data_IF_056560976996
#
_entry.id   IF_056560976996
#
_cell.length_a   1.000
_cell.length_b   1.000
_cell.length_c   1.000
_cell.angle_alpha   90.00
_cell.angle_beta   90.00
_cell.angle_gamma   90.00
#
_symmetry.space_group_name_H-M   'P 1'
#
loop_
_entity.id
_entity.type
_entity.pdbx_description
1 polymer ?
#
# COMPACT_ATOMS: atom_id res chain seq x y z
N UNK A 1 8.46 -2.32 -10.72
CA UNK A 1 7.61 -1.73 -10.08
C UNK A 1 6.16 -1.85 -11.14
N UNK A 2 4.97 -1.65 -10.72
CA UNK A 2 3.93 -1.93 -12.40
C UNK A 2 3.05 -0.54 -12.46
N UNK A 3 2.80 0.10 -11.37
CA UNK A 3 2.06 1.10 -11.65
C UNK A 3 2.91 2.31 -9.72
N UNK A 4 2.48 3.94 -10.10
CA UNK A 4 2.48 4.47 -8.98
C UNK A 4 1.03 5.42 -9.37
N UNK A 5 0.47 5.94 -8.20
CA UNK A 5 -0.35 7.10 -7.83
C UNK A 5 -1.57 6.61 -8.63
N UNK A 6 -1.60 5.54 -8.92
CA UNK A 6 -2.89 4.62 -9.64
C UNK A 6 -4.58 5.00 -8.94
N UNK A 7 -5.37 5.44 -9.49
CA UNK A 7 -6.84 5.56 -9.49
C UNK A 7 -7.76 4.36 -9.56
N UNK A 8 -8.13 3.83 -8.69
CA UNK A 8 -9.13 3.00 -9.17
C UNK A 8 -10.10 2.62 -8.07
N UNK A 9 -11.40 2.72 -8.41
CA UNK A 9 -12.20 2.60 -7.84
C UNK A 9 -12.44 3.74 -6.69
N UNK A 10 -12.01 4.59 -7.01
CA UNK A 10 -12.38 5.71 -6.44
C UNK A 10 -11.47 6.36 -5.41
N UNK A 11 -10.49 5.90 -5.64
CA UNK A 11 -9.20 5.93 -4.17
C UNK A 11 -8.12 5.48 -5.26
N UNK A 12 -6.68 6.02 -4.62
CA UNK A 12 -5.95 6.70 -5.32
C UNK A 12 -4.58 5.01 -4.46
N UNK A 13 -3.80 4.42 -5.32
CA UNK A 13 -2.89 3.48 -5.12
C UNK A 13 -2.04 3.76 -5.19
N UNK A 14 -0.79 4.11 -4.09
CA UNK A 14 0.42 4.89 -3.98
C UNK A 14 1.45 4.10 -4.59
N UNK A 15 1.61 3.22 -4.49
CA UNK A 15 2.43 2.02 -5.29
C UNK A 15 2.12 0.88 -5.59
N UNK A 16 2.23 0.10 -6.77
CA UNK A 16 2.30 -1.29 -7.10
C UNK A 16 3.00 -1.92 -7.66
N UNK A 17 3.84 -3.45 -6.53
CA UNK A 17 5.16 -3.95 -7.46
C UNK A 17 4.60 -5.30 -7.28
N UNK A 18 5.59 -5.66 -8.21
CA UNK A 18 5.59 -7.51 -8.13
C UNK A 18 6.71 -8.38 -7.62
N UNK A 19 6.54 -8.51 -6.95
CA UNK A 19 8.31 -9.29 -6.34
C UNK A 19 7.30 -11.33 -6.35
N UNK A 20 8.05 -12.22 -7.30
CA UNK A 20 7.80 -13.38 -7.31
C UNK A 20 6.53 -13.48 -7.57
N UNK A 21 5.57 -13.67 -6.60
CA UNK A 21 4.56 -14.13 -6.99
C UNK A 21 3.78 -13.34 -5.85
N UNK A 22 4.14 -12.70 -5.71
CA UNK A 22 3.07 -11.78 -4.84
C UNK A 22 2.71 -10.18 -5.76
N UNK A 23 1.73 -9.79 -5.79
CA UNK A 23 1.55 -8.33 -5.91
C UNK A 23 1.33 -7.26 -4.63
N UNK A 24 2.38 -6.61 -5.14
CA UNK A 24 2.38 -5.65 -3.40
C UNK A 24 1.55 -4.50 -3.83
N UNK A 25 0.88 -4.01 -2.81
CA UNK A 25 0.32 -2.86 -2.84
C UNK A 25 0.58 -1.66 -1.56
N UNK A 26 1.50 -0.98 -1.37
CA UNK A 26 2.53 -0.09 -0.92
C UNK A 26 1.65 1.00 -0.17
N UNK A 27 1.30 1.70 0.93
CA UNK A 27 0.70 2.63 1.32
C UNK A 27 1.76 3.51 2.02
N UNK A 28 1.99 4.88 1.14
CA UNK A 28 3.41 5.21 1.54
C UNK A 28 2.67 6.22 2.56
N UNK A 29 3.26 6.71 3.58
CA UNK A 29 3.02 8.00 4.52
C UNK A 29 4.30 8.34 4.94
N UNK A 30 4.19 9.89 4.91
CA UNK A 30 5.51 10.63 5.46
C UNK A 30 4.64 11.13 6.26
N UNK A 31 5.39 11.76 7.55
CA UNK A 31 5.37 12.46 8.59
C UNK A 31 6.54 13.38 8.97
N UNK A 32 6.39 14.52 9.33
CA UNK A 32 7.53 15.26 10.02
C UNK A 32 6.59 15.70 11.63
N UNK A 33 8.10 16.01 11.89
CA UNK A 33 8.00 15.85 13.81
C UNK A 33 8.35 14.45 14.67
N UNK A 34 8.79 14.48 15.78
CA UNK A 34 8.37 13.19 16.41
C UNK A 34 7.05 12.96 16.97
N UNK A 35 6.93 11.96 17.71
CA UNK A 35 5.94 11.70 18.75
C UNK A 35 4.52 11.17 18.10
N UNK A 36 4.65 10.75 17.08
CA UNK A 36 3.62 9.62 16.47
C UNK A 36 4.03 8.09 16.93
N UNK A 37 3.06 7.44 17.17
CA UNK A 37 3.56 5.99 17.91
C UNK A 37 3.71 4.99 16.25
N UNK A 38 3.18 3.98 16.34
CA UNK A 38 3.51 2.80 15.33
C UNK A 38 3.09 3.42 14.10
N UNK A 39 3.85 3.16 12.83
CA UNK A 39 3.31 3.62 11.42
C UNK A 39 1.74 2.95 11.05
N UNK A 40 1.48 1.83 11.42
CA UNK A 40 0.27 1.16 11.61
C UNK A 40 -1.01 1.90 11.96
N UNK A 41 -0.71 2.82 12.94
CA UNK A 41 -1.79 3.86 13.28
C UNK A 41 -1.47 4.76 12.36
N UNK A 42 -1.08 4.96 11.02
CA UNK A 42 -1.44 5.91 10.10
C UNK A 42 -2.51 5.80 8.99
N UNK A 43 -2.52 4.02 9.09
CA UNK A 43 -3.89 3.82 8.13
C UNK A 43 -4.86 3.19 9.05
N UNK A 44 -5.74 3.89 8.99
CA UNK A 44 -7.25 4.00 9.89
C UNK A 44 -8.39 2.16 8.99
N UNK A 45 -8.97 2.14 9.82
CA UNK A 45 -9.52 0.67 9.48
C UNK A 45 -10.26 0.98 8.19
N UNK A 46 -10.87 2.00 8.19
CA UNK A 46 -11.53 2.86 6.87
C UNK A 46 -10.81 2.54 5.47
N UNK A 47 -9.32 3.10 5.72
CA UNK A 47 -8.39 3.39 4.68
C UNK A 47 -8.38 1.77 4.32
N UNK A 48 -7.70 1.39 5.01
CA UNK A 48 -7.38 -0.10 4.71
C UNK A 48 -8.45 -0.69 3.59
N UNK A 49 -9.91 -0.83 4.25
CA UNK A 49 -10.96 -1.45 3.56
C UNK A 49 -10.88 -0.81 2.13
N UNK A 50 -10.74 0.62 1.90
CA UNK A 50 -10.65 1.27 0.48
C UNK A 50 -9.52 1.03 -0.49
N UNK A 51 -8.34 0.62 0.00
CA UNK A 51 -6.93 0.11 -0.46
C UNK A 51 -7.26 -1.30 -0.59
N UNK A 52 -7.74 -2.04 0.09
CA UNK A 52 -8.21 -3.39 -0.40
C UNK A 52 -9.41 -3.55 -1.55
N UNK A 53 -10.18 -2.93 -1.94
CA UNK A 53 -11.15 -2.81 -2.70
C UNK A 53 -10.76 -2.07 -4.03
N UNK A 54 -9.46 -1.32 -4.36
CA UNK A 54 -8.74 -0.86 -5.28
C UNK A 54 -7.92 -1.52 -5.65
N UNK A 55 -7.40 -2.00 -4.98
CA UNK A 55 -6.43 -2.89 -5.04
C UNK A 55 -7.18 -4.36 -5.70
N UNK A 56 -8.11 -5.16 -4.97
CA UNK A 56 -9.01 -5.55 -6.06
C UNK A 56 -9.39 -5.76 -7.89
N UNK A 57 -10.20 -4.29 -7.54
CA UNK A 57 -10.31 -3.69 -8.69
C UNK A 57 -8.82 -3.34 -9.61
N UNK A 58 -8.09 -3.03 -9.20
CA UNK A 58 -6.76 -2.99 -10.24
C UNK A 58 -6.18 -4.51 -10.81
N UNK A 59 -6.71 -5.31 -9.53
CA UNK A 59 -5.98 -6.65 -10.19
C UNK A 59 -6.86 -7.50 -11.14
N UNK A 60 -7.66 -7.10 -10.40
CA UNK A 60 -9.04 -7.75 -12.03
C UNK A 60 -9.10 -7.19 -13.64
N UNK A 61 -8.62 -5.58 -13.09
CA UNK A 61 -7.94 -4.96 -14.32
C UNK A 61 -6.99 -5.61 -15.19
N UNK A 62 -6.04 -6.03 -15.02
CA UNK A 62 -4.49 -6.28 -15.26
C UNK A 62 -4.51 -8.20 -14.91
N UNK A 63 -2.96 -8.43 -15.79
CA UNK A 63 -2.44 -9.90 -15.53
C UNK A 63 -2.18 -10.10 -14.25
N UNK A 64 -3.12 -10.34 -13.66
CA UNK A 64 -2.35 -10.82 -12.48
C UNK A 64 -2.90 -12.68 -11.78
N UNK A 65 -3.29 -13.95 -12.29
CA UNK A 65 -4.13 -14.38 -12.03
C UNK A 65 -2.66 -15.44 -11.45
N UNK A 66 -2.89 -15.85 -10.93
CA UNK A 66 -1.72 -16.75 -10.30
C UNK A 66 -1.22 -15.82 -8.86
N UNK A 67 -1.50 -14.65 -8.87
CA UNK A 67 -0.51 -14.02 -8.15
C UNK A 67 -1.47 -13.63 -6.64
N UNK A 68 -0.70 -13.46 -5.37
CA UNK A 68 -1.15 -13.07 -4.22
C UNK A 68 -1.11 -11.99 -4.11
N UNK A 69 -1.73 -11.56 -3.29
CA UNK A 69 -2.12 -10.06 -3.11
C UNK A 69 -1.49 -9.36 -1.57
N UNK A 70 -0.34 -8.87 -1.54
CA UNK A 70 0.02 -8.10 0.02
C UNK A 70 0.49 -7.03 -0.04
N UNK A 71 -0.18 -6.35 0.98
CA UNK A 71 -0.04 -4.78 1.46
C UNK A 71 0.73 -4.44 2.50
N UNK A 72 1.54 -3.28 2.04
CA UNK A 72 2.86 -3.15 2.61
C UNK A 72 2.63 -1.45 3.38
N UNK A 73 3.40 -0.88 4.29
CA UNK A 73 2.78 0.27 4.47
C UNK A 73 4.48 0.80 4.41
N UNK A 74 4.87 2.11 3.57
CA UNK A 74 6.13 2.46 3.93
C UNK A 74 6.08 3.60 4.47
N UNK A 75 6.51 3.65 5.89
CA UNK A 75 6.58 5.52 6.77
C UNK A 75 8.09 6.06 6.10
N UNK A 76 8.16 7.23 6.34
CA UNK A 76 8.92 8.02 6.13
C UNK A 76 8.77 9.14 7.09
N UNK A 77 10.07 9.11 7.91
CA UNK A 77 9.77 9.97 9.15
C UNK A 77 11.62 10.96 9.24
N UNK A 78 11.76 11.86 9.55
CA UNK A 78 12.59 12.32 10.35
C UNK A 78 14.16 11.50 9.00
N UNK A 79 14.37 11.80 8.07
CA UNK A 79 15.04 10.73 7.27
C UNK A 79 15.37 9.42 7.03
N UNK A 80 14.18 8.79 7.93
CA UNK A 80 13.97 7.22 8.09
C UNK A 80 13.12 6.79 7.06
N UNK A 81 13.20 5.53 6.47
CA UNK A 81 12.40 4.67 5.65
C UNK A 81 11.80 3.24 6.77
N UNK A 82 10.91 3.14 7.29
CA UNK A 82 10.34 1.90 7.51
C UNK A 82 9.45 0.75 6.47
N UNK A 83 9.63 -0.12 6.43
CA UNK A 83 8.87 -0.86 5.28
C UNK A 83 8.30 -2.01 6.30
N UNK A 84 7.16 -1.95 6.38
CA UNK A 84 6.47 -2.81 6.77
C UNK A 84 5.31 -3.84 5.94
N UNK A 85 6.02 -4.72 5.91
CA UNK A 85 5.49 -6.22 4.80
C UNK A 85 4.99 -6.61 5.66
N UNK A 86 3.45 -6.80 4.49
CA UNK A 86 2.39 -8.02 4.80
C UNK A 86 1.47 -7.00 6.62
N UNK A 87 1.04 -5.53 6.15
CA UNK A 87 1.14 -5.02 7.19
C UNK A 87 -0.51 -4.68 7.77
N UNK A 88 -1.49 -5.31 6.87
CA UNK A 88 -2.79 -5.00 6.69
C UNK A 88 -3.50 -6.62 5.64
#
# INVERSE_FOLDING_TARGET
MLAANAWVAGNELDLVARRGRQLVFCEVKSKSGAGFGDPLEMVSPLKVARIRRAAVAWAAAHETRGLELRFDVIAVRAGRIEHLKGAF
#
